data_IF_204999183681
#
_entry.id   IF_204999183681
#
_cell.length_a   1.000
_cell.length_b   1.000
_cell.length_c   1.000
_cell.angle_alpha   90.00
_cell.angle_beta   90.00
_cell.angle_gamma   90.00
#
_symmetry.space_group_name_H-M   'P 1'
#
loop_
_entity.id
_entity.type
_entity.pdbx_description
1 polymer ?
#
# COMPACT_ATOMS: atom_id res chain seq x y z
N UNK A 1 -24.94 35.26 1.16
CA UNK A 1 -24.28 35.04 -0.11
C UNK A 1 -22.87 34.49 1.58
N UNK A 2 -22.72 33.12 0.96
CA UNK A 2 -21.29 33.14 1.69
C UNK A 2 -20.23 31.82 0.97
N UNK A 3 -19.18 32.92 1.08
CA UNK A 3 -18.14 32.81 0.08
C UNK A 3 -17.18 31.84 1.24
N UNK A 4 -17.54 29.99 1.06
CA UNK A 4 -16.67 29.19 1.18
C UNK A 4 -15.75 29.26 0.36
N UNK A 5 -14.40 29.45 0.73
CA UNK A 5 -12.89 29.39 -0.07
C UNK A 5 -12.75 27.70 -0.09
N UNK A 6 -12.79 27.05 -0.81
CA UNK A 6 -11.94 25.69 -0.97
C UNK A 6 -11.10 25.99 -1.32
N UNK A 7 -9.98 25.96 -0.17
CA UNK A 7 -8.58 25.58 0.68
C UNK A 7 -8.05 24.73 1.18
N UNK A 8 -8.74 23.58 0.88
CA UNK A 8 -8.53 22.21 1.20
C UNK A 8 -7.78 21.40 -0.17
N UNK A 9 -7.55 22.22 -0.98
CA UNK A 9 -6.99 21.22 -1.83
C UNK A 9 -5.37 20.68 -1.27
N UNK A 10 -5.76 19.68 -0.55
CA UNK A 10 -4.87 18.91 0.22
C UNK A 10 -3.24 19.04 -0.46
N UNK A 11 -2.67 19.65 -0.42
CA UNK A 11 -1.49 19.32 -0.47
C UNK A 11 -0.70 18.17 0.20
N UNK A 12 -0.82 17.14 -0.48
CA UNK A 12 -0.67 15.73 -0.03
C UNK A 12 1.05 15.91 -0.18
N UNK A 13 1.40 16.63 1.21
CA UNK A 13 3.41 15.97 1.52
C UNK A 13 3.41 15.04 2.07
N UNK A 14 3.90 14.26 1.36
CA UNK A 14 4.09 12.85 1.11
C UNK A 14 5.11 12.20 2.24
N UNK A 15 4.64 11.27 3.36
CA UNK A 15 5.59 10.60 3.86
C UNK A 15 6.89 10.33 3.95
N UNK A 16 7.23 10.01 2.61
CA UNK A 16 8.00 9.58 1.84
C UNK A 16 9.65 10.52 1.94
N UNK A 17 8.17 11.57 1.17
CA UNK A 17 9.15 13.33 0.56
C UNK A 17 9.59 13.95 2.16
N UNK A 18 8.44 14.08 3.29
CA UNK A 18 8.96 14.70 4.60
C UNK A 18 9.96 13.83 5.44
N UNK A 19 10.42 12.35 4.69
CA UNK A 19 11.35 11.64 5.68
C UNK A 19 12.86 11.86 4.58
N UNK A 20 12.82 12.54 3.45
CA UNK A 20 13.38 13.23 2.72
C UNK A 20 13.53 14.43 2.65
N UNK A 21 13.46 15.22 3.64
CA UNK A 21 13.52 16.54 4.13
C UNK A 21 12.95 17.60 3.36
N UNK A 22 11.59 17.25 2.41
CA UNK A 22 10.84 17.83 1.89
C UNK A 22 9.78 18.23 3.01
N UNK A 23 9.76 19.55 3.56
CA UNK A 23 9.44 20.18 4.89
C UNK A 23 8.40 21.60 4.39
N UNK A 24 8.58 21.77 3.45
CA UNK A 24 7.73 22.88 3.37
C UNK A 24 7.30 22.89 2.03
N UNK A 25 6.04 24.03 1.54
CA UNK A 25 5.62 24.63 0.50
C UNK A 25 6.97 25.07 -0.74
N UNK A 26 8.28 25.68 -0.09
CA UNK A 26 9.48 25.93 -0.69
C UNK A 26 9.81 24.66 -1.33
N UNK A 27 10.09 23.21 -0.96
CA UNK A 27 10.50 22.35 -1.54
C UNK A 27 9.26 21.89 -3.04
N UNK A 28 8.20 22.48 -2.90
CA UNK A 28 7.32 22.13 -3.89
C UNK A 28 7.10 22.61 -5.36
N UNK A 29 7.14 21.47 -6.37
CA UNK A 29 7.28 21.96 -7.90
C UNK A 29 6.31 21.54 -8.15
N UNK A 30 5.22 22.64 -8.93
CA UNK A 30 4.54 22.53 -9.64
C UNK A 30 4.65 21.24 -11.07
N UNK A 31 4.55 20.26 -11.41
CA UNK A 31 4.02 19.49 -12.69
C UNK A 31 3.14 19.89 -13.55
N UNK A 32 3.67 20.51 -15.05
CA UNK A 32 2.43 20.53 -15.97
C UNK A 32 2.46 19.49 -16.85
N UNK A 33 2.84 18.26 -16.91
CA UNK A 33 2.72 17.31 -17.56
C UNK A 33 1.84 16.51 -16.93
N UNK A 34 2.16 16.73 -15.30
CA UNK A 34 0.71 15.46 -14.75
C UNK A 34 -0.31 16.51 -14.14
N UNK A 35 -0.46 17.43 -14.40
CA UNK A 35 -0.89 18.80 -13.28
C UNK A 35 -0.92 18.70 -11.40
N UNK A 36 0.08 17.99 -11.39
CA UNK A 36 0.45 17.79 -9.51
C UNK A 36 1.31 18.55 -9.26
N UNK A 37 1.52 19.17 -7.67
CA UNK A 37 2.51 19.48 -7.15
C UNK A 37 3.35 18.37 -6.37
N UNK A 38 4.48 17.96 -6.63
CA UNK A 38 5.43 17.11 -5.74
C UNK A 38 6.73 18.10 -4.93
N UNK A 39 7.32 16.95 -4.30
CA UNK A 39 8.38 17.54 -4.00
C UNK A 39 9.36 17.70 -4.89
N UNK A 40 9.87 18.40 -5.41
CA UNK A 40 11.69 18.37 -6.62
C UNK A 40 12.63 17.40 -6.38
N UNK A 41 12.81 17.27 -5.31
CA UNK A 41 13.21 15.74 -4.76
C UNK A 41 13.44 14.37 -4.65
N UNK A 42 11.62 14.19 -4.82
CA UNK A 42 10.97 13.48 -5.35
C UNK A 42 10.82 12.90 -6.78
N UNK A 43 10.32 13.99 -7.63
CA UNK A 43 10.14 13.53 -8.78
C UNK A 43 10.79 12.47 -9.29
N UNK A 44 11.82 12.30 -9.79
CA UNK A 44 12.77 11.15 -10.06
C UNK A 44 12.23 9.91 -9.82
N UNK A 45 11.70 10.09 -8.21
CA UNK A 45 11.02 8.76 -7.93
C UNK A 45 9.38 8.52 -8.27
N UNK A 46 9.15 9.31 -8.63
CA UNK A 46 7.39 9.23 -9.13
C UNK A 46 7.32 8.91 -10.28
N UNK A 47 8.29 9.12 -11.21
CA UNK A 47 8.73 8.71 -12.59
C UNK A 47 9.09 7.53 -13.01
N UNK A 48 9.49 7.09 -11.33
CA UNK A 48 10.32 5.94 -12.26
C UNK A 48 9.04 4.72 -11.21
N UNK A 49 8.31 5.09 -10.35
CA UNK A 49 7.03 4.27 -9.69
C UNK A 49 5.66 4.12 -10.63
N UNK A 50 5.62 4.75 -12.12
CA UNK A 50 4.66 4.80 -12.99
C UNK A 50 5.22 3.31 -13.69
N UNK A 51 6.71 2.46 -13.81
CA UNK A 51 6.80 1.74 -14.51
C UNK A 51 7.54 0.80 -13.48
N UNK A 52 7.55 0.95 -12.26
CA UNK A 52 8.29 -0.17 -11.59
C UNK A 52 7.58 -0.60 -9.84
N UNK A 53 6.53 0.17 -10.22
CA UNK A 53 5.67 0.30 -9.11
C UNK A 53 6.10 0.53 -7.42
N UNK A 54 5.41 1.16 -6.56
CA UNK A 54 5.43 1.57 -5.56
C UNK A 54 6.99 0.56 -4.49
N UNK A 55 6.77 -0.81 -4.94
CA UNK A 55 7.18 -1.34 -4.34
C UNK A 55 9.49 -1.56 -4.38
N UNK A 56 9.40 -0.04 -4.97
CA UNK A 56 10.41 0.59 -5.37
C UNK A 56 11.09 1.12 -3.83
N UNK A 57 10.09 1.22 -2.88
CA UNK A 57 10.38 1.88 -1.83
C UNK A 57 10.49 0.64 -0.75
N UNK A 58 10.61 -0.46 -1.15
CA UNK A 58 10.52 -1.24 -0.17
C UNK A 58 12.27 -1.41 -0.11
N UNK A 59 12.94 -2.12 0.81
CA UNK A 59 14.29 -2.82 1.26
C UNK A 59 14.13 -4.37 0.53
N UNK A 60 15.07 -4.53 0.62
CA UNK A 60 15.01 -6.49 0.08
C UNK A 60 14.76 -7.14 1.53
N UNK A 61 14.80 -6.53 2.39
CA UNK A 61 14.23 -7.06 3.99
C UNK A 61 12.74 -6.44 4.06
N UNK A 62 11.98 -6.04 3.41
CA UNK A 62 10.88 -5.61 3.59
C UNK A 62 10.36 -6.14 2.71
N UNK A 63 10.98 -6.51 1.24
CA UNK A 63 10.41 -7.46 0.65
C UNK A 63 9.86 -8.79 1.43
N UNK A 64 10.98 -9.11 1.71
CA UNK A 64 11.04 -10.38 2.59
C UNK A 64 10.08 -10.46 3.44
N UNK A 65 9.91 -9.11 4.49
CA UNK A 65 8.71 -9.28 5.35
C UNK A 65 7.24 -9.57 4.96
N UNK A 66 7.22 -8.78 3.70
CA UNK A 66 6.00 -8.85 3.07
C UNK A 66 5.61 -10.21 1.82
N UNK A 67 6.90 -10.78 1.63
CA UNK A 67 6.04 -12.48 1.07
C UNK A 67 5.97 -13.15 2.46
N UNK A 68 6.89 -12.96 3.47
CA UNK A 68 6.43 -13.53 4.76
C UNK A 68 5.11 -13.74 4.79
N UNK A 69 4.26 -12.54 5.13
CA UNK A 69 3.10 -12.65 5.33
C UNK A 69 2.11 -13.09 3.84
N UNK A 70 2.41 -13.04 2.90
CA UNK A 70 1.40 -13.19 1.89
C UNK A 70 1.67 -15.01 1.77
N UNK A 71 2.67 -15.80 1.80
CA UNK A 71 2.91 -17.23 2.22
C UNK A 71 1.73 -17.55 3.43
N UNK A 72 2.02 -16.88 4.55
CA UNK A 72 1.19 -17.44 5.47
C UNK A 72 -0.12 -17.42 5.11
N UNK A 73 -0.85 -16.62 4.54
CA UNK A 73 -2.76 -17.06 4.07
C UNK A 73 -2.57 -17.36 2.82
N UNK A 74 -1.64 -17.61 2.10
CA UNK A 74 -1.70 -18.11 0.68
C UNK A 74 -1.34 -20.00 1.11
N UNK A 75 -1.78 -20.71 2.24
CA UNK A 75 -1.42 -21.67 2.49
C UNK A 75 -1.76 -23.17 1.26
N UNK A 76 -2.35 -22.81 0.39
CA UNK A 76 -2.08 -23.77 -0.87
C UNK A 76 -1.37 -23.31 -1.98
N UNK A 77 -0.51 -22.42 -1.74
CA UNK A 77 0.39 -22.18 -2.78
C UNK A 77 -0.37 -21.53 -3.95
N UNK A 78 -1.36 -20.98 -4.11
CA UNK A 78 -1.54 -20.79 -5.36
C UNK A 78 -1.36 -19.57 -6.00
N UNK A 79 -0.43 -18.76 -5.18
CA UNK A 79 0.16 -17.23 -5.46
C UNK A 79 -0.36 -16.71 -5.97
N UNK A 80 -1.67 -16.28 -5.04
CA UNK A 80 -2.51 -15.30 -5.00
C UNK A 80 -4.07 -15.39 -3.95
N UNK A 81 -4.66 -14.02 -3.26
CA UNK A 81 -4.91 -14.34 -2.41
C UNK A 81 -6.38 -13.82 -3.40
N UNK A 82 -7.83 -14.68 -2.05
CA UNK A 82 -8.83 -13.82 -2.61
C UNK A 82 -9.26 -12.94 -1.35
N UNK A 83 -10.95 -12.51 -1.74
CA UNK A 83 -11.58 -11.93 -0.71
C UNK A 83 -11.35 -12.52 0.84
N UNK A 84 -11.44 -13.91 1.13
CA UNK A 84 -11.41 -14.95 1.76
C UNK A 84 -9.43 -14.63 2.67
N UNK A 85 -8.93 -15.04 1.74
CA UNK A 85 -7.34 -14.97 2.68
C UNK A 85 -7.47 -13.54 2.75
N UNK A 86 -7.78 -12.35 2.17
CA UNK A 86 -7.57 -10.83 2.83
C UNK A 86 -8.42 -10.93 4.08
N UNK A 87 -9.75 -11.10 4.03
CA UNK A 87 -11.05 -11.05 5.63
C UNK A 87 -9.91 -11.64 6.50
N UNK A 88 -9.05 -13.20 6.44
CA UNK A 88 -8.38 -14.07 7.29
C UNK A 88 -6.77 -12.73 7.71
N UNK A 89 -6.40 -12.16 7.14
CA UNK A 89 -5.57 -11.59 7.19
C UNK A 89 -6.25 -10.16 8.32
N UNK A 90 -7.25 -9.35 7.61
CA UNK A 90 -7.80 -8.36 8.39
C UNK A 90 -7.95 -8.22 9.77
N UNK A 91 -8.46 -9.94 9.70
CA UNK A 91 -9.03 -10.63 11.48
C UNK A 91 -7.69 -10.33 12.30
N UNK A 92 -6.66 -10.58 11.75
CA UNK A 92 -5.47 -10.69 12.61
C UNK A 92 -4.61 -9.49 12.91
N UNK A 93 -4.89 -8.32 11.82
CA UNK A 93 -4.12 -7.35 11.76
C UNK A 93 -5.22 -5.99 11.86
N UNK A 94 -4.88 -4.90 12.02
CA UNK A 94 -6.02 -3.36 12.74
C UNK A 94 -6.01 -3.08 10.80
N UNK A 95 -5.75 -3.88 9.95
CA UNK A 95 -6.04 -3.38 8.38
C UNK A 95 -7.48 -3.54 8.05
N UNK A 96 -8.64 -3.20 8.88
CA UNK A 96 -9.75 -3.17 8.81
C UNK A 96 -10.23 -1.76 7.75
N UNK A 97 -11.37 -2.44 6.74
CA UNK A 97 -12.62 -1.40 6.17
C UNK A 97 -13.67 -1.68 7.00
N UNK A 98 -14.28 -0.22 6.94
CA UNK A 98 -15.13 0.46 8.05
C UNK A 98 -16.44 -0.59 6.86
N UNK A 99 -16.72 -1.32 5.96
CA UNK A 99 -17.46 -1.60 5.68
C UNK A 99 -17.22 -3.32 5.28
N UNK A 100 -17.05 -4.79 5.74
CA UNK A 100 -16.45 -6.17 5.42
C UNK A 100 -16.67 -6.23 4.11
N UNK A 101 -15.06 -6.56 3.34
CA UNK A 101 -14.85 -7.48 2.44
C UNK A 101 -15.65 -8.58 2.07
N UNK A 102 -16.86 -8.98 1.73
CA UNK A 102 -17.72 -10.58 1.40
C UNK A 102 -17.34 -10.60 -0.07
N UNK A 103 -16.89 -10.48 -0.95
CA UNK A 103 -16.86 -10.58 -2.41
C UNK A 103 -15.75 -9.58 -3.40
N UNK A 104 -15.19 -10.56 -4.23
CA UNK A 104 -14.03 -10.42 -5.31
C UNK A 104 -14.83 -8.86 -5.67
N UNK A 105 -15.76 -8.45 -6.00
CA UNK A 105 -16.14 -7.15 -6.55
C UNK A 105 -16.10 -5.64 -5.49
N UNK A 106 -16.18 -6.30 -3.79
CA UNK A 106 -15.70 -5.14 -2.78
C UNK A 106 -14.16 -5.34 -2.66
N UNK A 107 -13.91 -6.65 -2.70
CA UNK A 107 -12.24 -6.40 -2.87
C UNK A 107 -11.72 -5.87 -4.32
N UNK A 108 -12.03 -6.04 -5.08
CA UNK A 108 -11.33 -4.65 -6.04
C UNK A 108 -11.59 -3.16 -6.21
N UNK A 109 -12.88 -3.41 -5.42
CA UNK A 109 -13.36 -1.53 -4.96
C UNK A 109 -12.34 -1.16 -4.17
N UNK A 110 -12.50 -1.74 -2.62
CA UNK A 110 -11.70 -1.61 -1.83
C UNK A 110 -9.87 -1.17 -1.75
N UNK A 111 -9.28 -2.02 -2.85
CA UNK A 111 -7.99 -1.97 -2.79
C UNK A 111 -7.70 -0.62 -4.36
N UNK A 112 -8.36 -0.62 -5.02
CA UNK A 112 -8.69 0.95 -5.91
C UNK A 112 -8.56 1.74 -4.79
N UNK A 113 -10.12 2.06 -3.61
CA UNK A 113 -10.37 3.50 -3.49
C UNK A 113 -9.33 3.15 -2.17
N UNK A 114 -9.07 2.44 -1.54
CA UNK A 114 -7.83 2.54 -0.17
C UNK A 114 -6.91 2.49 -0.49
N UNK A 115 -6.25 2.19 -1.77
CA UNK A 115 -4.48 2.09 -1.80
C UNK A 115 -4.12 2.41 -3.74
N UNK A 116 -5.35 3.06 -4.32
CA UNK A 116 -5.38 2.92 -5.86
C UNK A 116 -4.27 2.31 -6.57
N UNK A 117 -4.56 0.88 -6.59
CA UNK A 117 -4.11 -0.17 -6.93
C UNK A 117 -5.00 -1.05 -7.33
N UNK A 118 -5.12 -1.42 -8.40
CA UNK A 118 -5.98 -1.84 -9.97
C UNK A 118 -5.73 -3.26 -9.84
N UNK A 119 -6.18 -4.50 -8.94
CA UNK A 119 -5.88 -5.87 -8.76
C UNK A 119 -6.75 -6.44 -9.63
N UNK A 120 -5.97 -7.58 -10.28
CA UNK A 120 -6.17 -8.36 -11.52
C UNK A 120 -7.18 -9.37 -11.34
N UNK A 121 -8.22 -9.45 -11.74
CA UNK A 121 -8.93 -10.69 -12.17
C UNK A 121 -8.57 -12.16 -12.88
N UNK A 122 -8.93 -13.11 -12.19
CA UNK A 122 -8.65 -14.58 -12.17
C UNK A 122 -9.60 -15.36 -12.58
N UNK A 123 -9.77 -15.84 -13.77
CA UNK A 123 -10.96 -16.76 -14.57
C UNK A 123 -12.26 -16.90 -12.87
N UNK A 124 -12.52 -17.84 -12.27
CA UNK A 124 -14.14 -17.82 -11.67
C UNK A 124 -13.72 -17.91 -10.22
N UNK A 125 -12.30 -17.26 -9.98
CA UNK A 125 -11.91 -16.89 -8.71
C UNK A 125 -12.45 -14.85 -8.01
N UNK A 126 -12.30 -14.43 -9.61
CA UNK A 126 -12.61 -12.76 -9.86
C UNK A 126 -11.53 -12.17 -9.69
N UNK A 127 -11.60 -10.99 -9.23
CA UNK A 127 -10.48 -10.21 -8.44
C UNK A 127 -9.37 -10.70 -7.24
N UNK A 128 -7.99 -11.10 -7.41
CA UNK A 128 -7.40 -11.57 -7.06
C UNK A 128 -6.04 -10.63 -6.57
N UNK A 129 -5.36 -10.66 -5.31
CA UNK A 129 -4.06 -10.12 -4.56
C UNK A 129 -3.27 -10.87 -5.09
N UNK A 130 -2.09 -10.31 -6.16
CA UNK A 130 -0.79 -11.01 -6.10
C UNK A 130 -0.03 -10.70 -5.45
N UNK A 131 1.23 -11.09 -4.98
CA UNK A 131 2.34 -10.66 -4.02
C UNK A 131 2.75 -9.39 -4.31
N UNK A 132 3.25 -9.18 -5.49
CA UNK A 132 3.19 -7.30 -6.59
C UNK A 132 2.49 -6.46 -5.78
N UNK A 133 0.90 -6.48 -5.42
CA UNK A 133 0.02 -6.07 -4.96
C UNK A 133 0.15 -5.30 -3.62
N UNK A 134 0.62 -6.55 -3.14
CA UNK A 134 1.00 -6.51 -1.41
C UNK A 134 2.04 -5.59 -1.38
N UNK A 135 3.10 -5.94 -2.50
CA UNK A 135 4.29 -5.41 -2.07
C UNK A 135 4.33 -3.56 -2.42
N UNK A 136 3.06 -3.24 -3.09
CA UNK A 136 2.67 -1.88 -3.54
C UNK A 136 1.74 -1.26 -2.61
N UNK A 137 0.79 -2.01 -1.90
CA UNK A 137 0.04 -1.87 -0.46
C UNK A 137 1.10 -1.14 0.21
N UNK A 138 2.19 -1.77 0.45
CA UNK A 138 3.30 -1.32 2.27
C UNK A 138 4.44 -0.24 1.17
N UNK A 139 4.45 -0.45 -0.06
CA UNK A 139 5.62 0.21 -0.81
C UNK A 139 4.86 1.42 -1.00
N UNK A 140 3.42 1.75 -1.13
CA UNK A 140 2.61 2.56 -1.78
C UNK A 140 3.03 3.64 -1.42
N UNK A 141 3.00 4.96 -2.20
CA UNK A 141 3.02 6.47 -2.47
C UNK A 141 2.11 7.77 -1.38
N UNK A 142 0.72 6.77 -1.52
CA UNK A 142 -0.30 7.79 -0.32
C UNK A 142 -0.01 7.47 0.84
N UNK A 143 0.05 6.58 1.52
CA UNK A 143 0.69 6.24 2.26
C UNK A 143 2.08 5.47 3.41
N UNK A 144 2.99 5.69 2.81
CA UNK A 144 4.52 4.86 2.92
C UNK A 144 4.39 4.05 4.23
N UNK A 145 3.82 3.09 3.80
CA UNK A 145 2.86 2.35 4.75
C UNK A 145 3.98 1.13 5.43
N UNK A 146 5.02 1.60 5.60
CA UNK A 146 6.45 0.67 5.92
C UNK A 146 6.08 0.81 7.26
N UNK A 147 5.88 1.72 8.09
CA UNK A 147 5.83 1.76 9.55
C UNK A 147 4.46 0.19 10.21
N UNK A 148 3.10 0.34 8.84
CA UNK A 148 2.14 -0.40 9.34
C UNK A 148 2.58 -1.77 8.79
N UNK A 149 3.60 -1.98 8.19
CA UNK A 149 4.00 -3.24 7.76
C UNK A 149 4.98 -4.11 8.98
N UNK A 150 5.60 -2.68 9.74
CA UNK A 150 6.42 -3.25 11.01
C UNK A 150 4.97 -3.42 11.82
N UNK A 151 3.98 -3.07 12.06
CA UNK A 151 3.12 -3.01 12.82
C UNK A 151 1.85 -4.27 12.84
N UNK A 152 1.98 -4.95 11.61
CA UNK A 152 1.81 -6.11 11.19
C UNK A 152 2.27 -7.04 11.05
N UNK A 153 3.75 -7.15 10.99
CA UNK A 153 4.41 -7.91 11.54
C UNK A 153 4.26 -8.25 13.23
N UNK A 154 4.85 -7.50 13.79
CA UNK A 154 4.68 -6.66 15.53
C UNK A 154 3.60 -8.11 15.88
N UNK A 155 2.28 -7.54 15.25
CA UNK A 155 0.69 -8.07 15.92
C UNK A 155 0.78 -9.37 15.63
N UNK A 156 1.41 -9.83 13.93
CA UNK A 156 1.19 -10.97 13.74
C UNK A 156 2.00 -12.03 14.58
N UNK A 157 3.10 -11.72 14.73
CA UNK A 157 4.20 -12.58 15.77
C UNK A 157 4.03 -12.81 17.45
N UNK A 158 3.11 -11.54 17.67
CA UNK A 158 2.76 -11.50 19.05
C UNK A 158 1.52 -12.23 18.91
N UNK A 159 1.07 -13.36 18.33
CA UNK A 159 0.19 -14.24 18.47
C UNK A 159 0.37 -15.67 17.60
N UNK A 160 2.03 -15.61 17.12
CA UNK A 160 2.49 -16.83 17.02
C UNK A 160 2.41 -17.42 15.55
N UNK A 161 2.07 -16.13 15.08
CA UNK A 161 1.73 -16.53 13.90
C UNK A 161 2.65 -16.49 12.66
N UNK A 162 3.47 -15.69 12.88
CA UNK A 162 4.71 -15.66 12.32
C UNK A 162 6.14 -15.89 13.32
N UNK A 163 7.31 -16.17 12.76
CA UNK A 163 8.43 -16.29 13.33
C UNK A 163 9.49 -15.29 12.42
N UNK A 164 9.73 -13.90 12.73
CA UNK A 164 10.71 -13.45 11.57
C UNK A 164 12.33 -13.27 11.57
N UNK A 165 12.59 -13.86 13.06
CA UNK A 165 14.28 -14.73 13.63
C UNK A 165 14.56 -15.54 12.43
N UNK A 166 13.78 -16.19 11.23
CA UNK A 166 14.61 -16.62 9.83
C UNK A 166 14.62 -15.63 8.86
N UNK A 167 14.95 -14.87 9.09
CA UNK A 167 15.36 -13.83 8.09
C UNK A 167 16.84 -13.01 7.88
N UNK A 168 17.52 -13.96 9.14
CA UNK A 168 18.73 -13.67 9.26
C UNK A 168 20.04 -14.55 8.10
#
# INVERSE_FOLDING_TARGET
>A
MSCHSSDDEDVVVLQVCANRHCQGIDDLEFDEETNQSYCGRCRALYARTETEGFRILLSDDDLGLVKLIFDKFDAKSRGFWTFKEWKAFQEVTDRGSAEPIESSSNLQEFFKEEYDIDIVSQGNEGAVILLADLENMYGGYLYNNIDALVEDIEVMEGQGLLHTGVLE
#
